data_IF_461534589771
#
_entry.id   IF_461534589771
#
_cell.length_a   1.000
_cell.length_b   1.000
_cell.length_c   1.000
_cell.angle_alpha   90.00
_cell.angle_beta   90.00
_cell.angle_gamma   90.00
#
_symmetry.space_group_name_H-M   'P 1'
#
loop_
_entity.id
_entity.type
_entity.pdbx_description
1 polymer ?
#
# COMPACT_ATOMS: atom_id res chain seq x y z
N UNK A 1 12.75 3.42 44.37
CA UNK A 1 11.68 3.49 43.80
C UNK A 1 12.03 3.23 42.99
N UNK A 2 11.90 3.02 43.37
CA UNK A 2 11.51 3.04 42.30
C UNK A 2 11.42 2.83 41.87
N UNK A 3 11.55 2.49 42.33
CA UNK A 3 11.26 2.32 41.07
C UNK A 3 10.70 1.95 40.86
N UNK A 4 11.07 2.25 41.08
CA UNK A 4 10.57 1.36 40.09
C UNK A 4 10.80 1.57 39.57
N UNK A 5 10.95 1.40 39.70
CA UNK A 5 10.30 0.68 38.98
C UNK A 5 10.59 0.70 38.16
N UNK A 6 10.42 0.84 38.39
CA UNK A 6 9.94 0.84 37.40
C UNK A 6 9.75 0.36 37.00
N UNK A 7 10.25 0.79 37.04
CA UNK A 7 9.54 0.30 36.40
C UNK A 7 9.34 -0.30 35.45
N UNK A 8 9.41 -0.12 36.11
CA UNK A 8 9.38 -0.05 35.17
C UNK A 8 9.16 -0.67 34.53
N UNK A 9 9.63 -0.29 34.11
CA UNK A 9 9.66 -0.40 33.37
C UNK A 9 8.47 -1.85 32.56
N UNK A 10 8.34 -1.35 32.89
CA UNK A 10 7.31 -1.50 32.52
C UNK A 10 7.12 -2.33 31.08
N UNK A 11 7.43 -2.24 31.30
CA UNK A 11 6.31 -2.01 30.28
C UNK A 11 6.73 -2.08 29.03
N UNK A 12 8.25 -1.78 28.67
CA UNK A 12 8.23 -2.75 27.78
C UNK A 12 8.81 -3.95 27.70
N UNK A 13 8.31 -4.57 28.61
CA UNK A 13 8.44 -6.16 28.76
C UNK A 13 7.61 -6.31 28.10
N UNK A 14 6.12 -5.75 28.87
CA UNK A 14 4.62 -6.04 28.28
C UNK A 14 4.50 -6.65 27.01
N UNK A 15 5.05 -5.39 26.23
CA UNK A 15 5.17 -5.37 24.70
C UNK A 15 5.67 -6.30 23.98
N UNK A 16 7.31 -6.87 24.67
CA UNK A 16 7.81 -7.81 24.18
C UNK A 16 7.27 -9.10 24.27
N UNK A 17 6.08 -9.54 25.47
CA UNK A 17 5.64 -10.47 25.58
C UNK A 17 4.05 -10.42 24.39
N UNK A 18 3.39 -9.82 24.26
CA UNK A 18 2.69 -9.38 23.32
C UNK A 18 3.21 -10.01 21.84
N UNK A 19 4.49 -9.64 21.89
CA UNK A 19 4.94 -9.77 20.17
C UNK A 19 5.13 -11.37 20.26
N UNK A 20 5.64 -11.83 21.27
CA UNK A 20 6.12 -13.56 21.34
C UNK A 20 4.93 -14.37 21.45
N UNK A 21 4.11 -13.73 21.92
CA UNK A 21 2.70 -14.44 21.96
C UNK A 21 2.09 -14.53 20.76
N UNK A 22 1.78 -13.37 19.17
CA UNK A 22 1.53 -13.26 18.47
C UNK A 22 2.10 -13.89 17.35
N UNK A 23 3.76 -14.40 17.90
CA UNK A 23 4.65 -15.46 16.76
C UNK A 23 4.41 -16.24 17.26
N UNK A 24 4.12 -17.10 18.89
CA UNK A 24 3.76 -18.36 18.81
C UNK A 24 2.56 -18.55 18.25
N UNK A 25 1.92 -17.65 18.46
CA UNK A 25 0.25 -18.19 17.54
C UNK A 25 0.48 -18.52 16.41
N UNK A 26 1.36 -17.58 15.63
CA UNK A 26 1.74 -17.80 13.82
C UNK A 26 2.02 -19.14 13.78
N UNK A 27 3.18 -19.82 14.46
CA UNK A 27 3.81 -20.94 14.32
C UNK A 27 2.57 -22.09 14.60
N UNK A 28 1.51 -21.89 15.31
CA UNK A 28 0.80 -22.76 15.48
C UNK A 28 -0.52 -22.91 14.54
N UNK A 29 -0.54 -21.91 13.51
CA UNK A 29 -1.47 -22.17 12.45
C UNK A 29 -0.66 -23.02 11.22
N UNK A 30 -2.02 -23.26 10.65
CA UNK A 30 -1.76 -24.26 9.59
C UNK A 30 -0.94 -23.81 8.59
N UNK A 31 -0.23 -24.11 7.69
CA UNK A 31 0.24 -23.45 6.40
C UNK A 31 -0.94 -23.03 5.33
N UNK A 32 -2.28 -23.72 5.34
CA UNK A 32 -2.97 -23.09 4.32
C UNK A 32 -3.61 -21.92 4.92
N UNK A 33 -3.89 -22.19 6.03
CA UNK A 33 -4.43 -20.98 6.99
C UNK A 33 -3.42 -19.65 6.49
N UNK A 34 -2.30 -19.33 6.57
CA UNK A 34 -1.49 -18.22 6.83
C UNK A 34 -1.61 -17.97 4.97
N UNK A 35 -1.09 -19.27 4.30
CA UNK A 35 -1.06 -18.69 2.70
C UNK A 35 -2.20 -17.65 2.45
N UNK A 36 -3.68 -18.03 2.82
CA UNK A 36 -5.04 -17.41 2.61
C UNK A 36 -5.12 -16.54 3.33
N UNK A 37 -4.20 -16.12 4.02
CA UNK A 37 -3.96 -14.68 4.85
C UNK A 37 -3.08 -14.25 4.14
N UNK A 38 -2.28 -14.46 3.77
CA UNK A 38 -1.51 -13.33 3.04
C UNK A 38 -2.21 -13.15 1.49
N UNK A 39 -3.26 -14.21 0.85
CA UNK A 39 -3.84 -13.95 -0.14
C UNK A 39 -4.56 -12.48 -0.04
N UNK A 40 -5.40 -12.75 0.72
CA UNK A 40 -6.50 -11.38 1.66
C UNK A 40 -5.62 -10.17 1.62
N UNK A 41 -4.38 -10.46 2.30
CA UNK A 41 -3.54 -9.09 2.40
C UNK A 41 -2.80 -8.48 0.82
N UNK A 42 -3.01 -9.72 0.23
CA UNK A 42 -2.33 -8.68 -1.38
C UNK A 42 -3.41 -8.71 -1.70
N UNK A 43 -4.61 -8.73 -1.86
CA UNK A 43 -6.04 -8.56 -2.67
C UNK A 43 -6.38 -7.24 -1.82
N UNK A 44 -6.14 -6.98 -1.20
CA UNK A 44 -6.27 -5.82 -0.34
C UNK A 44 -5.64 -4.88 -1.16
N UNK A 45 -4.35 -4.94 -1.21
CA UNK A 45 -3.40 -4.29 -1.82
C UNK A 45 -3.52 -3.86 -3.06
N UNK A 46 -3.92 -4.86 -3.78
CA UNK A 46 -4.40 -5.07 -5.05
C UNK A 46 -5.54 -4.02 -5.52
N UNK A 47 -6.74 -4.15 -4.47
CA UNK A 47 -7.78 -2.98 -4.65
C UNK A 47 -7.42 -1.83 -4.58
N UNK A 48 -6.53 -1.45 -3.47
CA UNK A 48 -6.08 0.14 -2.87
C UNK A 48 -5.32 0.43 -4.05
N UNK A 49 -4.84 -0.06 -5.14
CA UNK A 49 -3.70 0.07 -5.93
C UNK A 49 -4.41 0.58 -7.04
N UNK A 50 -5.74 -0.36 -7.52
CA UNK A 50 -6.23 -0.11 -8.65
C UNK A 50 -7.02 1.05 -8.11
N UNK A 51 -7.83 0.91 -7.27
CA UNK A 51 -8.52 2.59 -6.72
C UNK A 51 -7.51 4.30 -7.31
N UNK A 52 -6.31 3.73 -6.69
CA UNK A 52 -5.49 4.89 -6.36
C UNK A 52 -5.07 5.40 -8.06
N UNK A 53 -5.35 4.39 -9.16
CA UNK A 53 -4.90 4.11 -10.62
C UNK A 53 -6.19 5.00 -11.17
N UNK A 54 -7.17 4.83 -10.68
CA UNK A 54 -8.62 5.47 -11.10
C UNK A 54 -8.62 7.03 -10.57
N UNK A 55 -8.15 7.41 -9.43
CA UNK A 55 -8.06 8.41 -9.10
C UNK A 55 -7.27 9.24 -9.95
N UNK A 56 -5.97 8.49 -10.13
CA UNK A 56 -5.04 9.13 -11.06
C UNK A 56 -5.01 9.40 -12.50
N UNK A 57 -6.12 8.42 -13.07
CA UNK A 57 -6.71 9.02 -14.56
C UNK A 57 -7.40 10.13 -14.22
N UNK A 58 -8.28 9.88 -13.54
CA UNK A 58 -9.37 11.14 -12.98
C UNK A 58 -8.63 12.54 -13.25
N UNK A 59 -7.06 12.80 -12.68
CA UNK A 59 -6.92 13.76 -12.20
C UNK A 59 -6.04 13.91 -13.55
N UNK A 60 -5.71 13.02 -14.60
CA UNK A 60 -5.33 13.42 -15.28
C UNK A 60 -6.03 13.86 -16.55
N UNK A 61 -7.10 13.26 -16.42
CA UNK A 61 -8.02 14.33 -17.52
C UNK A 61 -8.39 15.29 -17.15
N UNK A 62 -9.07 15.54 -15.71
CA UNK A 62 -8.97 16.94 -15.62
C UNK A 62 -7.88 18.03 -15.81
N UNK A 63 -6.53 17.47 -15.51
CA UNK A 63 -5.52 18.35 -15.67
C UNK A 63 -4.99 18.67 -17.18
N UNK A 64 -5.93 17.75 -18.23
CA UNK A 64 -5.76 17.63 -19.47
C UNK A 64 -6.55 18.79 -20.17
N UNK A 65 -8.03 18.51 -19.54
CA UNK A 65 -9.17 19.91 -20.00
C UNK A 65 -8.37 20.78 -19.85
N UNK A 66 -7.74 21.78 -18.46
CA UNK A 66 -6.92 22.44 -18.27
C UNK A 66 -5.73 23.04 -18.88
N UNK A 67 -5.33 21.87 -19.24
CA UNK A 67 -4.19 22.60 -20.57
C UNK A 67 -4.74 22.87 -21.51
N UNK A 68 -5.60 22.56 -21.94
CA UNK A 68 -6.44 23.05 -23.46
C UNK A 68 -6.69 24.03 -23.27
N UNK A 69 -7.07 24.82 -22.06
CA UNK A 69 -7.82 26.15 -21.85
C UNK A 69 -6.32 26.95 -20.81
N UNK A 70 -5.37 26.72 -20.85
CA UNK A 70 -4.04 27.14 -20.16
C UNK A 70 -3.27 28.66 -21.49
N UNK A 71 -3.24 29.46 -20.79
CA UNK A 71 -2.92 30.59 -21.73
C UNK A 71 -1.73 30.67 -21.47
N UNK A 72 -0.95 30.40 -20.41
CA UNK A 72 0.01 31.22 -19.82
C UNK A 72 1.22 29.66 -20.13
N UNK A 73 2.49 30.23 -20.22
CA UNK A 73 4.28 29.06 -20.56
C UNK A 73 3.94 28.76 -18.76
N UNK A 74 3.99 28.97 -17.94
CA UNK A 74 3.95 28.49 -16.15
C UNK A 74 2.60 27.77 -15.94
N UNK A 75 1.65 28.02 -16.31
CA UNK A 75 0.50 27.20 -16.23
C UNK A 75 0.73 26.24 -16.84
N UNK A 76 0.71 26.09 -18.30
CA UNK A 76 0.99 24.94 -19.09
C UNK A 76 2.34 23.75 -18.87
N UNK A 77 3.50 24.99 -17.97
CA UNK A 77 4.02 23.64 -17.44
C UNK A 77 4.21 22.73 -16.21
N UNK A 78 3.09 23.66 -15.27
CA UNK A 78 2.88 22.83 -14.14
C UNK A 78 2.24 21.86 -14.32
N UNK A 79 0.90 22.03 -15.02
CA UNK A 79 -0.18 20.84 -15.74
C UNK A 79 0.85 19.91 -15.98
N UNK A 80 2.03 19.99 -17.03
CA UNK A 80 2.31 19.37 -17.98
C UNK A 80 3.06 18.58 -16.72
N UNK A 81 3.54 19.02 -15.57
CA UNK A 81 4.53 18.42 -15.06
C UNK A 81 3.84 17.10 -14.07
N UNK A 82 2.09 17.66 -13.24
CA UNK A 82 1.58 16.97 -12.51
C UNK A 82 1.04 15.89 -13.44
N UNK A 83 0.98 16.36 -14.48
CA UNK A 83 0.42 15.31 -15.81
C UNK A 83 1.39 13.96 -15.58
N UNK A 84 2.55 14.53 -15.92
CA UNK A 84 3.69 13.49 -15.86
C UNK A 84 4.19 12.76 -14.54
N UNK A 85 4.10 13.40 -13.31
CA UNK A 85 4.10 12.83 -11.97
C UNK A 85 2.92 11.37 -11.67
N UNK A 86 1.80 12.16 -12.48
CA UNK A 86 1.03 10.74 -11.65
C UNK A 86 0.98 9.86 -12.90
N UNK A 87 1.32 10.29 -14.06
CA UNK A 87 1.57 8.87 -14.91
C UNK A 87 2.50 8.54 -14.57
N UNK A 88 3.82 8.62 -13.80
CA UNK A 88 4.96 7.64 -13.59
C UNK A 88 4.21 7.07 -12.13
N UNK A 89 3.38 7.47 -11.46
CA UNK A 89 2.78 6.66 -10.27
C UNK A 89 1.95 5.82 -10.96
N UNK A 90 1.26 5.98 -11.69
CA UNK A 90 0.12 4.74 -12.23
C UNK A 90 1.53 3.61 -13.17
N UNK A 91 2.08 3.98 -13.42
CA UNK A 91 3.01 3.04 -14.23
C UNK A 91 3.73 1.92 -13.26
N UNK A 92 4.40 2.79 -11.87
CA UNK A 92 4.63 1.80 -10.38
C UNK A 92 3.35 1.31 -10.51
N UNK A 93 2.31 1.58 -10.05
CA UNK A 93 1.25 0.90 -9.32
C UNK A 93 0.83 0.01 -10.08
N UNK A 94 0.86 -0.07 -11.48
CA UNK A 94 0.45 -1.00 -12.30
C UNK A 94 1.72 -2.03 -12.41
N UNK A 95 3.15 -2.21 -12.22
CA UNK A 95 4.20 -2.81 -12.29
C UNK A 95 3.92 -3.92 -11.05
N UNK A 96 3.52 -3.44 -9.61
CA UNK A 96 2.89 -3.71 -8.58
C UNK A 96 1.53 -4.42 -9.00
N UNK A 97 0.72 -3.95 -9.32
CA UNK A 97 -0.65 -4.75 -9.44
C UNK A 97 0.01 -6.35 -10.71
N UNK A 98 0.92 -5.83 -11.47
CA UNK A 98 1.18 -7.07 -12.23
C UNK A 98 1.67 -7.95 -11.40
N UNK A 99 2.16 -7.77 -10.70
CA UNK A 99 3.17 -8.72 -9.56
C UNK A 99 2.13 -9.01 -8.82
N UNK A 100 1.34 -8.89 -8.11
CA UNK A 100 0.30 -9.48 -7.10
C UNK A 100 -0.33 -10.61 -8.01
N UNK A 101 -0.84 -9.87 -9.01
CA UNK A 101 -1.69 -10.77 -9.81
C UNK A 101 -1.08 -11.97 -10.03
N UNK A 102 -0.24 -11.89 -10.46
CA UNK A 102 0.85 -13.01 -10.70
C UNK A 102 0.86 -14.05 -9.40
N UNK A 103 1.69 -13.27 -8.43
CA UNK A 103 1.09 -14.21 -7.17
C UNK A 103 0.51 -14.91 -7.00
N UNK A 104 -1.15 -14.18 -6.87
CA UNK A 104 -2.36 -14.92 -6.60
C UNK A 104 -2.68 -15.67 -7.73
N UNK A 105 -2.48 -15.83 -8.76
CA UNK A 105 -2.71 -16.96 -9.56
C UNK A 105 -1.95 -17.92 -9.40
N UNK A 106 -0.17 -17.58 -8.96
CA UNK A 106 0.61 -18.82 -8.65
C UNK A 106 -0.39 -19.53 -7.25
N UNK A 107 -0.71 -19.10 -6.85
CA UNK A 107 -0.95 -19.74 -5.32
C UNK A 107 -2.65 -20.29 -5.41
N UNK A 108 -3.38 -20.05 -6.62
CA UNK A 108 -4.44 -20.17 -7.48
C UNK A 108 -5.81 -19.40 -6.95
N UNK A 109 -5.51 -18.24 -6.17
CA UNK A 109 -6.44 -17.34 -6.01
C UNK A 109 -7.57 -16.43 -6.85
N UNK A 110 -6.73 -16.54 -8.09
CA UNK A 110 -7.36 -15.84 -8.91
C UNK A 110 -7.46 -17.16 -10.69
#
# INVERSE_FOLDING_TARGET
MRTDPPTNPFQPGNQQALKHGGYARRLLLKDEVIEDAKALTLEDELFRLRANNLVAAENIGRWLTKLDDAEGDQERKVLMENISAAEKAMMRNTVRIESIVGTLATVGKI
#
